data_IF_666566382629
#
_entry.id   IF_666566382629
#
_cell.length_a   1.000
_cell.length_b   1.000
_cell.length_c   1.000
_cell.angle_alpha   90.00
_cell.angle_beta   90.00
_cell.angle_gamma   90.00
#
_symmetry.space_group_name_H-M   'P 1'
#
loop_
_entity.id
_entity.type
_entity.pdbx_description
1 polymer ?
#
# COMPACT_ATOMS: atom_id res chain seq x y z
N UNK A 1 5.30 -17.34 1.07
CA UNK A 1 3.90 -18.19 0.89
C UNK A 1 3.93 -18.85 0.41
N UNK A 2 3.93 -20.06 0.11
CA UNK A 2 3.82 -21.34 -1.34
C UNK A 2 2.25 -20.74 -1.63
N UNK A 3 2.70 -20.28 -3.13
CA UNK A 3 1.34 -20.45 -3.85
C UNK A 3 0.52 -21.06 -4.50
N UNK A 4 -0.82 -21.63 -3.61
CA UNK A 4 -1.49 -22.55 -4.02
C UNK A 4 -2.23 -22.22 -4.94
N UNK A 5 -1.98 -22.45 -6.34
CA UNK A 5 -2.50 -22.72 -7.34
C UNK A 5 -4.18 -23.54 -7.14
N UNK A 6 -4.89 -23.05 -7.70
CA UNK A 6 -6.28 -23.74 -8.30
C UNK A 6 -6.89 -23.40 -9.81
N UNK A 7 -7.45 -25.00 -9.59
CA UNK A 7 -7.74 -25.09 -10.93
C UNK A 7 -9.20 -25.21 -11.15
N UNK A 8 -10.15 -24.05 -12.07
CA UNK A 8 -11.31 -24.08 -11.90
C UNK A 8 -11.84 -25.23 -13.51
N UNK A 9 -12.01 -25.94 -13.45
CA UNK A 9 -12.37 -27.01 -14.81
C UNK A 9 -13.85 -27.76 -14.81
N UNK A 10 -13.97 -27.58 -15.98
CA UNK A 10 -15.64 -28.17 -16.51
C UNK A 10 -15.26 -29.56 -17.22
N UNK A 11 -15.99 -30.68 -17.14
CA UNK A 11 -16.30 -31.78 -17.67
C UNK A 11 -17.53 -32.38 -18.59
N UNK A 12 -17.97 -32.72 -19.99
CA UNK A 12 -19.21 -33.08 -20.10
C UNK A 12 -19.57 -34.28 -19.46
N UNK A 13 -20.87 -34.25 -19.00
CA UNK A 13 -21.60 -35.72 -18.57
C UNK A 13 -21.78 -36.60 -19.89
N UNK A 14 -21.32 -38.19 -19.12
CA UNK A 14 -21.62 -38.98 -19.90
C UNK A 14 -23.36 -39.33 -19.78
N UNK A 15 -23.73 -40.29 -19.16
CA UNK A 15 -25.48 -40.24 -18.79
C UNK A 15 -25.62 -39.16 -18.14
N UNK A 16 -24.63 -38.73 -17.09
CA UNK A 16 -25.01 -38.00 -16.45
C UNK A 16 -23.94 -36.94 -15.56
N UNK A 17 -24.15 -36.44 -15.33
CA UNK A 17 -22.59 -34.79 -14.33
C UNK A 17 -22.10 -35.74 -13.17
N UNK A 18 -22.73 -37.17 -12.91
CA UNK A 18 -21.68 -37.57 -11.49
C UNK A 18 -21.02 -38.75 -12.09
N UNK A 19 -20.88 -39.22 -13.70
CA UNK A 19 -20.12 -39.82 -14.09
C UNK A 19 -19.15 -38.93 -14.81
N UNK A 20 -18.97 -38.04 -15.19
CA UNK A 20 -18.10 -37.06 -15.11
C UNK A 20 -17.15 -36.47 -14.03
N UNK A 21 -17.64 -36.09 -12.90
CA UNK A 21 -17.26 -36.26 -11.43
C UNK A 21 -16.21 -37.84 -11.44
N UNK A 22 -16.49 -38.24 -11.57
CA UNK A 22 -15.85 -40.19 -11.39
C UNK A 22 -14.43 -40.00 -12.10
N UNK A 23 -15.58 -39.90 -13.60
CA UNK A 23 -14.29 -39.86 -14.18
C UNK A 23 -12.79 -38.76 -13.71
N UNK A 24 -13.16 -37.77 -13.52
CA UNK A 24 -12.23 -36.84 -13.23
C UNK A 24 -11.35 -36.82 -12.29
N UNK A 25 -11.99 -37.58 -11.16
CA UNK A 25 -11.65 -37.88 -9.78
C UNK A 25 -10.37 -39.23 -10.00
N UNK A 26 -11.24 -40.01 -10.34
CA UNK A 26 -10.72 -41.58 -10.77
C UNK A 26 -9.14 -41.14 -11.02
N UNK A 27 -9.02 -40.28 -12.34
CA UNK A 27 -8.19 -40.00 -13.30
C UNK A 27 -6.83 -39.16 -12.52
N UNK A 28 -7.16 -38.25 -11.56
CA UNK A 28 -6.65 -36.93 -10.86
C UNK A 28 -6.59 -36.83 -9.85
N UNK A 29 -7.29 -37.84 -8.80
CA UNK A 29 -7.16 -37.97 -7.41
C UNK A 29 -6.20 -37.86 -6.75
N UNK A 30 -5.33 -39.02 -7.22
CA UNK A 30 -3.51 -39.09 -6.91
C UNK A 30 -2.45 -38.20 -6.99
N UNK A 31 -2.77 -37.16 -8.12
CA UNK A 31 -2.23 -35.97 -8.07
C UNK A 31 -2.85 -34.11 -7.78
N UNK A 32 -4.02 -34.42 -7.04
CA UNK A 32 -4.84 -33.41 -6.92
C UNK A 32 -6.33 -33.50 -5.54
N UNK A 33 -5.93 -32.19 -4.90
CA UNK A 33 -7.00 -32.43 -3.82
C UNK A 33 -8.76 -31.97 -5.25
N UNK A 34 -9.24 -32.70 -5.25
CA UNK A 34 -10.81 -32.29 -6.04
C UNK A 34 -11.97 -32.13 -5.10
N UNK A 35 -12.31 -30.90 -5.68
CA UNK A 35 -14.20 -31.05 -5.10
C UNK A 35 -14.88 -30.35 -6.06
N UNK A 36 -16.29 -30.73 -6.10
CA UNK A 36 -17.13 -30.41 -6.74
C UNK A 36 -17.42 -28.89 -6.45
N UNK A 37 -17.45 -28.07 -7.87
CA UNK A 37 -18.16 -26.37 -7.80
C UNK A 37 -19.36 -26.67 -8.77
N UNK A 38 -20.53 -26.47 -6.89
CA UNK A 38 -21.59 -26.47 -7.88
C UNK A 38 -22.39 -25.07 -8.29
N UNK A 39 -22.54 -25.39 -9.52
CA UNK A 39 -23.20 -24.30 -10.16
C UNK A 39 -25.03 -24.42 -10.16
N UNK A 40 -25.59 -23.55 -9.94
CA UNK A 40 -27.10 -23.16 -9.68
C UNK A 40 -27.47 -23.38 -10.85
N UNK A 41 -28.89 -24.36 -11.35
CA UNK A 41 -29.11 -24.11 -12.83
C UNK A 41 -29.58 -22.61 -13.18
N UNK A 42 -28.83 -22.01 -14.13
CA UNK A 42 -28.92 -21.12 -15.17
C UNK A 42 -29.76 -20.86 -16.16
N UNK A 43 -30.86 -20.04 -16.86
CA UNK A 43 -31.24 -19.96 -18.05
C UNK A 43 -30.04 -19.83 -18.73
N UNK A 44 -30.69 -20.21 -20.10
CA UNK A 44 -30.10 -20.31 -21.27
C UNK A 44 -30.77 -19.61 -22.31
N UNK A 45 -29.75 -18.31 -22.87
CA UNK A 45 -30.44 -17.86 -23.75
C UNK A 45 -30.06 -18.10 -25.12
N UNK A 46 -29.94 -17.00 -26.31
CA UNK A 46 -29.57 -17.86 -27.68
C UNK A 46 -28.14 -17.85 -27.76
N UNK A 47 -27.55 -18.63 -28.81
CA UNK A 47 -26.23 -18.56 -29.04
C UNK A 47 -25.33 -17.23 -28.70
N UNK A 48 -26.23 -16.24 -29.86
CA UNK A 48 -25.64 -14.90 -29.71
C UNK A 48 -25.04 -14.46 -28.27
N UNK A 49 -26.70 -14.68 -27.93
CA UNK A 49 -26.20 -13.76 -26.45
C UNK A 49 -25.21 -14.48 -25.90
N UNK A 50 -24.91 -15.46 -25.70
CA UNK A 50 -23.85 -16.70 -25.13
C UNK A 50 -22.35 -16.32 -25.82
N UNK A 51 -22.24 -15.57 -26.55
CA UNK A 51 -20.92 -15.65 -27.25
C UNK A 51 -20.73 -13.84 -26.32
N UNK A 52 -21.68 -12.75 -26.86
CA UNK A 52 -21.47 -11.79 -26.08
C UNK A 52 -21.12 -11.64 -24.45
N UNK A 53 -21.80 -12.74 -24.03
CA UNK A 53 -21.73 -12.91 -22.33
C UNK A 53 -20.46 -12.98 -22.20
N UNK A 54 -19.55 -14.32 -23.00
CA UNK A 54 -18.24 -14.85 -22.68
C UNK A 54 -17.64 -13.78 -22.92
N UNK A 55 -17.12 -12.78 -23.52
CA UNK A 55 -16.58 -11.76 -23.66
C UNK A 55 -16.74 -10.40 -22.64
N UNK A 56 -18.03 -10.23 -22.55
CA UNK A 56 -17.80 -9.47 -21.55
C UNK A 56 -17.58 -10.60 -20.03
N UNK A 57 -17.66 -11.26 -19.86
CA UNK A 57 -17.36 -12.25 -18.85
C UNK A 57 -16.36 -11.59 -18.08
N UNK A 58 -15.37 -12.19 -19.68
CA UNK A 58 -13.69 -11.89 -19.63
C UNK A 58 -12.96 -10.96 -19.64
N UNK A 59 -13.60 -9.75 -19.76
CA UNK A 59 -13.73 -8.45 -18.91
C UNK A 59 -13.58 -7.92 -17.52
N UNK A 60 -15.14 -8.22 -17.46
CA UNK A 60 -15.39 -8.16 -16.02
C UNK A 60 -14.20 -9.12 -14.75
N UNK A 61 -13.98 -10.23 -15.56
CA UNK A 61 -13.06 -11.32 -14.59
C UNK A 61 -11.74 -10.77 -14.56
N UNK A 62 -11.32 -10.46 -15.59
CA UNK A 62 -10.06 -9.38 -15.64
C UNK A 62 -9.90 -8.20 -14.68
N UNK A 63 -11.45 -7.27 -14.62
CA UNK A 63 -11.26 -5.97 -13.57
C UNK A 63 -11.46 -6.65 -12.11
N UNK A 64 -11.93 -7.37 -12.13
CA UNK A 64 -12.30 -8.45 -10.55
C UNK A 64 -10.93 -8.81 -10.17
N UNK A 65 -10.29 -9.19 -10.61
CA UNK A 65 -8.78 -9.71 -10.71
C UNK A 65 -7.91 -8.67 -9.94
N UNK A 66 -7.79 -7.69 -10.71
CA UNK A 66 -7.25 -6.48 -10.82
C UNK A 66 -7.26 -5.49 -9.43
N UNK A 67 -8.46 -5.16 -9.20
CA UNK A 67 -8.82 -4.54 -7.93
C UNK A 67 -9.08 -5.55 -7.12
N UNK A 68 -8.74 -6.64 -6.49
CA UNK A 68 -8.75 -8.24 -5.71
C UNK A 68 -7.34 -7.46 -5.44
N UNK A 69 -6.83 -7.78 -6.38
CA UNK A 69 -5.18 -7.84 -5.89
C UNK A 69 -4.60 -6.52 -5.11
N UNK A 70 -4.69 -5.18 -5.87
CA UNK A 70 -4.93 -3.63 -5.83
C UNK A 70 -5.24 -3.83 -4.19
N UNK A 71 -6.51 -4.17 -3.75
CA UNK A 71 -6.88 -3.82 -2.44
C UNK A 71 -6.11 -5.07 -1.55
N UNK A 72 -5.72 -6.41 -1.78
CA UNK A 72 -5.10 -7.26 -1.02
C UNK A 72 -3.93 -6.58 -0.84
N UNK A 73 -2.85 -6.16 -1.59
CA UNK A 73 -1.18 -5.04 -1.93
C UNK A 73 -1.90 -4.29 -0.59
N UNK A 74 -2.86 -3.19 -0.96
CA UNK A 74 -2.41 -1.99 0.12
C UNK A 74 -2.97 -2.60 1.20
N UNK A 75 -4.05 -3.39 1.61
CA UNK A 75 -4.44 -3.61 3.15
C UNK A 75 -3.00 -4.30 3.34
N UNK A 76 -2.49 -4.87 2.79
CA UNK A 76 -1.12 -5.39 3.27
C UNK A 76 0.19 -4.38 3.77
N UNK A 77 -0.05 -3.24 3.11
CA UNK A 77 1.29 -1.92 3.44
C UNK A 77 0.08 -1.43 4.25
N UNK A 78 -1.50 -0.95 4.64
CA UNK A 78 -1.75 -0.48 5.96
C UNK A 78 -1.30 -1.53 6.73
N UNK A 79 -1.12 -2.46 7.18
CA UNK A 79 -1.16 -3.38 7.98
C UNK A 79 0.63 -3.34 8.34
N UNK A 80 1.41 -2.87 8.35
CA UNK A 80 2.65 -2.54 8.28
C UNK A 80 3.51 -3.22 9.41
N UNK A 81 3.20 -3.12 11.04
CA UNK A 81 3.06 -3.67 12.08
C UNK A 81 2.62 -5.44 12.05
N UNK A 82 1.80 -5.74 11.34
CA UNK A 82 0.62 -6.88 11.79
C UNK A 82 0.41 -7.67 10.56
N UNK A 83 1.40 -7.79 9.29
CA UNK A 83 1.49 -8.30 8.37
C UNK A 83 1.01 -10.40 8.23
N UNK A 84 0.79 -10.45 9.50
CA UNK A 84 0.78 -12.12 9.44
C UNK A 84 -0.86 -12.46 9.73
N UNK A 85 -1.38 -11.08 9.83
CA UNK A 85 -2.99 -10.84 10.49
C UNK A 85 -3.59 -10.84 9.20
N UNK A 86 -2.93 -10.41 7.81
CA UNK A 86 -3.68 -9.92 6.87
C UNK A 86 -4.69 -11.03 6.52
N UNK A 87 -3.88 -12.89 6.53
CA UNK A 87 -5.16 -13.79 6.16
C UNK A 87 -6.32 -13.70 7.54
N UNK A 88 -6.18 -13.71 8.75
CA UNK A 88 -7.05 -13.94 9.28
C UNK A 88 -8.20 -12.64 9.27
N UNK A 89 -8.06 -11.67 8.55
CA UNK A 89 -8.87 -10.18 8.05
C UNK A 89 -9.52 -10.71 6.81
N UNK A 90 -9.23 -11.37 5.78
CA UNK A 90 -9.48 -11.92 4.24
C UNK A 90 -11.12 -12.57 4.66
N UNK A 91 -12.42 -12.48 4.83
CA UNK A 91 -13.29 -13.10 5.28
C UNK A 91 -14.20 -12.55 3.92
N UNK A 92 -15.05 -13.63 3.76
CA UNK A 92 -15.77 -13.42 2.82
C UNK A 92 -17.35 -13.63 3.37
N UNK A 93 -18.36 -12.58 2.71
CA UNK A 93 -19.46 -12.63 3.76
C UNK A 93 -20.69 -12.92 2.79
N UNK A 94 -22.10 -12.73 2.94
CA UNK A 94 -23.22 -13.01 1.97
C UNK A 94 -23.22 -11.88 1.36
N UNK A 95 -23.22 -11.89 0.52
CA UNK A 95 -23.69 -10.14 -0.68
C UNK A 95 -24.13 -10.25 -1.70
N UNK A 96 -25.06 -9.60 -2.21
CA UNK A 96 -26.05 -9.75 -3.57
C UNK A 96 -25.71 -8.38 -4.21
N UNK A 97 -25.45 -8.77 -5.90
CA UNK A 97 -25.51 -7.37 -6.09
C UNK A 97 -24.10 -7.33 -6.91
N UNK A 98 -23.68 -8.22 -7.90
CA UNK A 98 -22.25 -8.21 -8.13
C UNK A 98 -21.44 -7.52 -9.21
N UNK A 99 -22.08 -6.71 -9.90
CA UNK A 99 -21.17 -6.12 -11.42
C UNK A 99 -20.93 -4.78 -10.98
N UNK A 100 -21.81 -3.70 -10.51
CA UNK A 100 -21.68 -2.13 -10.43
C UNK A 100 -20.47 -2.22 -9.35
N UNK A 101 -20.65 -3.15 -8.58
CA UNK A 101 -20.00 -2.67 -7.32
C UNK A 101 -18.31 -3.00 -6.85
N UNK A 102 -17.92 -3.46 -8.67
CA UNK A 102 -16.87 -3.72 -8.40
C UNK A 102 -16.03 -2.54 -8.59
N UNK A 103 -16.38 -1.46 -9.85
CA UNK A 103 -16.10 -0.45 -10.18
C UNK A 103 -15.94 0.62 -8.75
N UNK A 104 -17.17 1.00 -8.33
CA UNK A 104 -17.30 1.43 -7.03
C UNK A 104 -16.01 1.31 -5.92
N UNK A 105 -16.36 -0.12 -5.92
CA UNK A 105 -14.89 -0.37 -4.83
C UNK A 105 -13.48 -0.19 -5.25
N UNK A 106 -13.04 -0.14 -6.72
CA UNK A 106 -12.00 0.45 -6.58
C UNK A 106 -11.77 2.09 -6.72
N UNK A 107 -12.85 3.19 -7.28
CA UNK A 107 -12.81 4.12 -7.49
C UNK A 107 -12.72 4.24 -5.41
N UNK A 108 -13.40 3.96 -4.52
CA UNK A 108 -13.21 4.01 -3.09
C UNK A 108 -11.66 4.08 -2.92
N UNK A 109 -11.29 2.50 -3.28
CA UNK A 109 -9.94 2.15 -2.29
C UNK A 109 -8.93 3.19 -3.38
N UNK A 110 -8.74 4.20 -3.96
CA UNK A 110 -8.02 5.04 -4.83
C UNK A 110 -8.29 5.84 -3.86
N UNK A 111 -9.72 6.56 -3.55
CA UNK A 111 -10.13 8.09 -3.33
C UNK A 111 -9.35 7.50 -1.33
N UNK A 112 -9.63 6.65 -0.73
CA UNK A 112 -9.57 6.45 0.51
C UNK A 112 -7.85 6.15 0.47
N UNK A 113 -7.11 5.57 -0.48
CA UNK A 113 -5.25 5.23 -0.32
C UNK A 113 -4.57 6.60 -0.63
N UNK A 114 -5.54 7.65 -1.27
CA UNK A 114 -4.87 8.67 -1.59
C UNK A 114 -5.18 9.56 -0.25
N UNK A 115 -5.82 9.52 0.30
CA UNK A 115 -6.06 10.15 1.54
C UNK A 115 -5.21 10.33 2.47
N UNK A 116 -5.04 8.35 2.97
CA UNK A 116 -4.43 8.43 4.06
C UNK A 116 -3.02 8.17 3.80
N UNK A 117 -2.33 8.17 2.56
CA UNK A 117 -1.23 7.77 2.41
C UNK A 117 -0.60 9.47 1.95
N UNK A 118 -1.22 10.50 1.70
CA UNK A 118 -1.21 11.62 1.91
C UNK A 118 -1.28 12.14 3.25
N UNK A 119 -1.78 12.11 4.50
CA UNK A 119 -1.29 12.08 5.60
C UNK A 119 0.11 11.31 5.99
N UNK A 120 0.06 9.89 5.42
CA UNK A 120 1.13 8.80 5.98
C UNK A 120 2.86 10.33 5.65
N UNK A 121 2.91 10.65 4.18
CA UNK A 121 3.51 11.35 3.48
C UNK A 121 3.93 12.82 4.08
N UNK A 122 2.93 13.70 4.31
CA UNK A 122 3.20 14.48 5.29
C UNK A 122 3.48 14.40 6.69
N UNK A 123 3.52 13.28 7.22
CA UNK A 123 4.23 13.18 8.67
C UNK A 123 5.21 12.59 8.38
N UNK A 124 5.39 11.64 7.47
CA UNK A 124 7.38 11.44 7.54
C UNK A 124 7.98 12.77 6.93
N UNK A 125 7.34 13.44 6.70
CA UNK A 125 8.30 14.84 5.81
C UNK A 125 8.73 15.59 7.34
N UNK A 126 7.57 15.69 8.20
CA UNK A 126 7.82 16.40 9.34
C UNK A 126 8.72 15.42 10.31
N UNK A 127 8.53 14.84 10.35
CA UNK A 127 9.88 13.23 11.40
C UNK A 127 10.66 13.55 10.81
N UNK A 128 11.25 13.34 9.71
CA UNK A 128 12.53 13.71 8.72
C UNK A 128 12.99 14.91 9.37
N UNK A 129 12.43 15.90 9.33
CA UNK A 129 12.87 17.43 9.37
C UNK A 129 13.20 17.05 11.17
N UNK A 130 12.55 16.33 12.09
CA UNK A 130 13.27 16.34 13.22
C UNK A 130 14.45 15.37 13.66
N UNK A 131 14.65 14.77 12.80
CA UNK A 131 15.60 13.31 13.23
C UNK A 131 17.14 13.54 12.48
N UNK A 132 17.13 14.84 11.46
CA UNK A 132 18.49 15.09 11.27
C UNK A 132 19.76 15.47 12.03
N UNK A 133 20.93 15.82 11.37
CA UNK A 133 21.89 16.39 12.13
C UNK A 133 21.73 17.99 12.46
N UNK A 134 22.37 18.31 13.91
CA UNK A 134 21.98 19.87 14.37
C UNK A 134 22.43 20.48 12.63
N UNK A 135 23.07 20.42 11.93
CA UNK A 135 23.05 21.19 11.04
C UNK A 135 22.20 21.56 9.48
N UNK A 136 20.73 20.37 9.94
CA UNK A 136 19.92 20.21 8.84
C UNK A 136 18.92 20.28 9.49
N UNK A 137 18.21 19.58 10.94
CA UNK A 137 17.38 19.29 11.76
C UNK A 137 16.42 20.65 11.81
N UNK A 138 15.56 19.91 11.91
CA UNK A 138 14.40 21.17 13.13
C UNK A 138 14.92 21.45 14.19
N UNK A 139 15.10 22.95 15.14
CA UNK A 139 15.76 23.09 16.15
C UNK A 139 14.12 23.57 17.51
N UNK A 140 13.25 23.61 16.61
CA UNK A 140 12.17 23.83 17.64
C UNK A 140 11.59 22.63 18.84
N UNK A 141 12.09 22.00 18.97
CA UNK A 141 12.21 20.97 19.73
C UNK A 141 13.48 21.06 20.94
N UNK A 142 14.25 21.76 20.67
CA UNK A 142 16.04 21.95 20.99
C UNK A 142 16.30 23.43 21.68
N UNK A 143 15.60 24.49 21.26
CA UNK A 143 15.51 25.29 21.92
C UNK A 143 14.23 25.65 22.70
N UNK A 144 14.34 26.85 23.84
CA UNK A 144 13.26 27.31 24.21
C UNK A 144 13.66 28.98 24.79
N UNK A 145 12.67 29.81 25.17
CA UNK A 145 12.86 31.25 25.08
C UNK A 145 13.77 31.93 25.51
N UNK A 146 13.71 30.77 26.84
CA UNK A 146 15.22 31.71 27.98
C UNK A 146 16.78 31.18 26.79
N UNK A 147 16.99 30.81 25.97
CA UNK A 147 17.83 30.98 25.08
C UNK A 147 17.78 32.26 23.99
N UNK A 148 17.10 33.08 23.52
CA UNK A 148 16.62 34.31 23.15
C UNK A 148 16.20 35.54 23.72
N UNK A 149 16.75 36.45 23.47
CA UNK A 149 16.66 38.12 23.46
C UNK A 149 15.07 38.29 23.20
N UNK A 150 14.17 38.19 23.47
CA UNK A 150 13.41 38.40 23.17
C UNK A 150 12.23 40.29 22.95
N UNK A 151 12.10 40.50 21.95
CA UNK A 151 11.06 41.63 21.85
C UNK A 151 12.23 42.62 21.79
N UNK A 152 13.41 42.72 21.36
CA UNK A 152 14.38 43.63 21.21
C UNK A 152 14.20 44.36 19.37
N UNK A 153 14.03 45.68 19.59
CA UNK A 153 14.69 46.29 18.40
C UNK A 153 15.55 46.13 17.58
N UNK A 154 17.03 46.21 18.58
CA UNK A 154 18.29 45.91 18.09
C UNK A 154 19.08 44.94 17.91
N UNK A 155 18.60 44.27 19.33
CA UNK A 155 19.62 42.62 19.34
C UNK A 155 18.50 41.66 19.06
N UNK A 156 19.62 40.15 18.43
CA UNK A 156 18.93 39.59 18.21
C UNK A 156 19.79 38.01 18.80
N UNK A 157 19.30 37.11 18.87
CA UNK A 157 20.18 35.59 19.55
C UNK A 157 20.14 34.91 18.06
N UNK A 158 21.16 34.51 17.44
CA UNK A 158 21.39 33.65 16.45
C UNK A 158 21.57 31.93 17.13
N UNK A 159 21.60 31.30 16.41
CA UNK A 159 21.95 30.10 16.57
C UNK A 159 23.51 29.51 15.48
N UNK A 160 24.29 28.76 16.18
CA UNK A 160 25.63 28.80 15.64
C UNK A 160 25.42 26.94 15.62
N UNK A 161 25.68 26.30 14.85
CA UNK A 161 26.51 25.17 14.66
C UNK A 161 27.80 24.92 14.41
N UNK A 162 28.70 24.57 15.95
CA UNK A 162 30.22 24.84 16.27
C UNK A 162 30.25 23.10 16.50
N UNK A 163 31.59 22.42 15.47
CA UNK A 163 32.09 21.40 15.53
C UNK A 163 33.07 21.42 17.15
N UNK A 164 32.53 20.17 17.37
CA UNK A 164 33.39 19.63 18.84
C UNK A 164 34.66 19.81 19.16
N UNK A 165 35.61 19.49 17.58
CA UNK A 165 36.94 19.65 17.35
C UNK A 165 37.34 21.74 17.93
N UNK A 166 36.41 22.26 17.25
CA UNK A 166 36.75 23.40 16.99
C UNK A 166 35.83 24.54 18.78
N UNK A 167 35.57 24.14 19.19
CA UNK A 167 35.06 24.42 20.48
C UNK A 167 35.68 25.80 21.25
N UNK A 168 36.85 25.55 21.72
CA UNK A 168 38.11 26.75 22.50
C UNK A 168 38.68 27.67 21.68
N UNK A 169 38.22 27.20 20.10
CA UNK A 169 38.59 28.10 19.22
C UNK A 169 37.03 29.35 18.86
N UNK A 170 35.95 28.74 18.65
CA UNK A 170 34.48 29.29 18.67
C UNK A 170 34.77 30.58 20.68
N UNK A 171 34.59 29.68 21.60
CA UNK A 171 34.57 30.45 22.85
C UNK A 171 35.70 31.59 22.58
N UNK A 172 36.82 31.62 21.89
CA UNK A 172 37.66 32.71 22.16
C UNK A 172 37.55 33.77 20.87
N UNK A 173 36.95 33.30 20.04
CA UNK A 173 36.79 33.78 18.94
C UNK A 173 35.35 34.57 18.02
N UNK A 174 34.54 33.99 19.31
CA UNK A 174 33.04 34.15 18.25
C UNK A 174 32.86 36.09 18.49
N UNK A 175 33.05 36.74 19.46
CA UNK A 175 32.86 37.92 20.25
C UNK A 175 33.79 38.95 19.42
N UNK A 176 34.60 38.30 18.23
CA UNK A 176 35.38 39.23 17.55
C UNK A 176 34.86 39.41 15.63
N UNK A 177 34.48 38.61 15.75
CA UNK A 177 33.80 38.34 14.16
C UNK A 177 32.88 39.47 13.94
N UNK A 178 32.73 40.27 14.48
CA UNK A 178 32.23 41.81 14.35
C UNK A 178 32.27 42.31 15.70
N UNK A 179 32.29 43.80 15.03
CA UNK A 179 32.07 44.72 16.39
C UNK A 179 30.59 45.06 17.25
N UNK A 180 29.49 44.34 16.25
CA UNK A 180 28.19 44.58 17.46
C UNK A 180 27.52 43.30 17.71
N UNK A 181 28.32 42.26 18.22
CA UNK A 181 28.87 41.03 18.87
C UNK A 181 28.54 41.31 20.39
N UNK A 182 27.50 40.84 21.54
CA UNK A 182 27.38 40.93 22.91
C UNK A 182 28.43 40.02 23.61
N UNK A 183 30.14 40.44 24.01
CA UNK A 183 31.02 39.00 24.67
C UNK A 183 30.37 38.79 25.88
N UNK A 184 30.96 37.52 25.95
CA UNK A 184 30.14 36.94 27.05
C UNK A 184 28.74 36.08 26.48
N UNK A 185 27.65 36.64 25.52
CA UNK A 185 26.66 35.99 25.44
C UNK A 185 26.47 34.62 24.81
N UNK A 186 27.70 33.86 23.90
CA UNK A 186 27.42 32.45 23.57
C UNK A 186 27.37 31.79 24.33
N UNK A 187 26.32 30.49 24.27
CA UNK A 187 25.96 29.52 24.96
C UNK A 187 25.79 28.09 24.59
N UNK A 188 26.14 27.16 24.80
CA UNK A 188 25.33 25.82 24.66
C UNK A 188 24.29 25.42 24.79
N UNK A 189 23.42 24.76 23.97
CA UNK A 189 22.00 24.50 24.02
C UNK A 189 22.04 22.87 24.00
N UNK A 190 22.86 22.54 23.12
CA UNK A 190 22.65 21.17 23.20
C UNK A 190 24.14 20.39 22.43
N UNK A 191 24.30 19.08 22.62
CA UNK A 191 25.37 18.76 22.00
C UNK A 191 24.62 16.81 21.26
N UNK A 192 25.17 17.01 20.02
CA UNK A 192 25.07 15.89 19.12
C UNK A 192 25.89 15.56 17.99
N UNK A 193 26.58 13.61 18.03
CA UNK A 193 27.14 13.46 17.20
C UNK A 193 28.30 14.49 17.75
N UNK A 194 29.01 14.92 16.24
CA UNK A 194 30.51 15.92 16.36
C UNK A 194 29.89 17.11 16.14
N UNK A 195 28.90 17.59 16.77
CA UNK A 195 28.33 18.89 16.66
C UNK A 195 27.82 19.78 17.82
N UNK A 196 28.14 20.68 18.18
CA UNK A 196 27.27 21.73 19.36
C UNK A 196 26.31 22.56 18.76
N UNK A 197 25.44 23.14 19.34
CA UNK A 197 24.55 24.09 19.02
C UNK A 197 25.21 25.57 20.18
N UNK A 198 25.40 26.22 19.31
CA UNK A 198 24.77 27.14 20.42
C UNK A 198 24.48 28.66 20.26
N UNK A 199 24.09 29.38 21.15
CA UNK A 199 23.23 31.01 21.04
C UNK A 199 24.72 31.77 20.72
N UNK A 200 24.30 33.08 19.91
CA UNK A 200 24.75 34.25 20.36
C UNK A 200 24.09 35.35 20.14
N UNK A 201 24.41 35.96 20.63
CA UNK A 201 23.42 37.77 21.33
C UNK A 201 24.71 38.87 20.45
N UNK A 202 23.54 39.32 19.59
CA UNK A 202 24.29 40.40 18.21
C UNK A 202 23.36 41.27 17.70
N UNK A 203 24.00 42.60 17.36
CA UNK A 203 22.88 43.72 16.37
C UNK A 203 22.35 42.64 15.89
N UNK A 204 20.86 43.81 15.15
CA UNK A 204 20.46 42.48 14.07
C UNK A 204 21.25 43.36 12.80
N UNK A 205 22.13 44.55 12.32
CA UNK A 205 22.41 45.21 11.73
C UNK A 205 23.75 44.19 10.86
N UNK A 206 24.43 43.32 12.21
CA UNK A 206 25.74 42.86 11.52
C UNK A 206 25.50 41.48 11.41
N UNK A 207 24.34 40.87 11.35
CA UNK A 207 23.89 39.46 11.43
C UNK A 207 24.57 38.62 10.48
N UNK A 208 24.69 39.40 8.90
CA UNK A 208 25.11 38.61 8.00
C UNK A 208 26.65 38.89 8.05
N UNK A 209 27.32 40.13 8.40
CA UNK A 209 28.87 40.19 8.77
C UNK A 209 29.13 38.56 9.59
N UNK A 210 28.81 39.07 10.79
CA UNK A 210 28.78 37.02 11.20
C UNK A 210 28.66 36.41 10.67
N UNK A 211 27.88 36.03 9.89
CA UNK A 211 27.31 35.14 8.89
C UNK A 211 28.85 34.78 7.92
N UNK A 212 29.07 35.40 7.58
CA UNK A 212 30.27 35.89 6.40
C UNK A 212 31.50 35.38 7.43
N UNK A 213 31.78 35.84 8.84
CA UNK A 213 32.95 35.23 9.34
C UNK A 213 33.16 33.91 10.12
N UNK A 214 31.81 33.73 10.16
CA UNK A 214 31.61 32.31 11.27
C UNK A 214 31.63 31.31 10.07
N UNK A 215 30.79 31.59 8.66
CA UNK A 215 31.35 30.63 7.18
C UNK A 215 33.13 30.42 7.40
N UNK A 216 33.76 31.15 7.42
CA UNK A 216 35.33 31.72 7.06
C UNK A 216 35.86 30.85 8.27
N UNK A 217 35.46 30.84 9.50
CA UNK A 217 36.29 29.90 10.79
C UNK A 217 35.68 28.13 10.92
N UNK A 218 34.35 28.18 9.29
CA UNK A 218 33.55 26.78 9.62
C UNK A 218 32.98 26.80 10.31
N UNK A 219 32.20 27.90 10.80
CA UNK A 219 31.32 27.79 11.70
C UNK A 219 29.87 27.83 11.25
N UNK A 220 28.47 27.19 11.18
CA UNK A 220 27.48 27.40 10.14
C UNK A 220 26.38 28.07 11.30
N UNK A 221 25.69 29.18 10.93
CA UNK A 221 24.66 29.81 11.42
C UNK A 221 23.64 29.21 10.60
N UNK A 222 22.89 28.98 11.81
CA UNK A 222 21.45 28.31 11.25
C UNK A 222 20.10 29.06 11.12
N UNK A 223 19.44 29.25 9.84
CA UNK A 223 18.56 30.35 9.67
C UNK A 223 17.00 30.04 10.95
N UNK A 224 17.25 30.14 11.85
CA UNK A 224 16.27 30.06 12.46
C UNK A 224 16.12 31.60 13.52
N UNK A 225 14.56 32.06 14.02
CA UNK A 225 13.98 33.21 14.52
C UNK A 225 12.90 32.39 15.50
N UNK A 226 13.22 32.80 16.94
CA UNK A 226 12.46 32.31 17.61
C UNK A 226 11.06 32.58 17.45
N UNK A 227 10.13 32.66 17.73
CA UNK A 227 8.81 32.40 17.74
C UNK A 227 7.60 31.67 17.95
N UNK A 228 7.30 32.03 19.64
CA UNK A 228 6.37 31.02 20.11
C UNK A 228 5.36 30.80 19.49
N UNK A 229 4.54 31.59 18.71
CA UNK A 229 3.19 31.12 18.46
C UNK A 229 3.68 30.44 17.09
N UNK A 230 4.28 30.67 16.37
CA UNK A 230 4.80 29.41 14.97
C UNK A 230 5.00 27.82 15.99
N UNK A 231 6.20 28.22 16.86
CA UNK A 231 6.78 26.61 17.13
C UNK A 231 5.51 26.26 17.33
N UNK A 232 4.05 26.30 18.90
CA UNK A 232 3.23 26.23 19.32
C UNK A 232 2.66 25.75 18.01
N UNK A 233 1.83 26.80 17.37
CA UNK A 233 1.25 26.09 16.15
C UNK A 233 1.82 24.63 14.81
N UNK A 234 3.49 24.91 14.78
CA UNK A 234 3.89 23.74 13.96
C UNK A 234 3.65 22.57 14.90
N UNK A 235 3.46 22.42 16.52
CA UNK A 235 3.28 21.21 17.01
C UNK A 235 2.59 20.79 17.20
N UNK A 236 1.12 21.84 17.28
CA UNK A 236 -0.42 21.22 17.30
C UNK A 236 -0.96 20.87 15.65
N UNK A 237 -0.15 21.37 14.73
CA UNK A 237 -0.66 20.99 13.66
C UNK A 237 -0.48 19.63 12.95
N UNK A 238 1.04 19.48 13.37
CA UNK A 238 1.85 17.87 13.62
C UNK A 238 0.78 17.26 14.76
N UNK A 239 0.40 17.78 16.04
CA UNK A 239 -0.45 16.51 16.80
C UNK A 239 -1.71 16.33 16.15
N UNK A 240 -2.69 17.33 15.62
CA UNK A 240 -3.50 17.20 14.60
C UNK A 240 -3.88 16.18 13.40
N UNK A 241 -2.41 15.98 12.97
CA UNK A 241 -2.02 15.01 11.70
C UNK A 241 -2.26 13.55 12.32
N UNK A 242 -1.16 13.75 13.22
CA UNK A 242 -1.05 11.98 14.12
C UNK A 242 -2.73 11.48 14.73
N UNK A 243 -3.40 12.41 15.48
CA UNK A 243 -4.38 11.70 15.63
C UNK A 243 -5.65 12.01 14.42
N UNK A 244 -5.48 12.58 13.66
CA UNK A 244 -6.33 12.28 12.37
C UNK A 244 -5.66 10.80 11.89
N UNK A 245 -4.57 10.62 11.82
CA UNK A 245 -4.16 9.52 10.54
C UNK A 245 -4.92 8.44 11.59
N UNK A 246 -4.41 8.25 12.97
CA UNK A 246 -5.17 7.59 13.90
C UNK A 246 -6.45 7.07 14.04
N UNK A 247 -7.51 7.97 13.82
CA UNK A 247 -8.67 8.70 13.67
C UNK A 247 -9.26 7.15 12.42
N UNK A 248 -8.39 7.49 11.23
CA UNK A 248 -8.97 7.19 10.40
C UNK A 248 -8.43 5.46 9.92
N UNK A 249 -7.60 5.00 10.56
CA UNK A 249 -6.56 3.95 10.08
C UNK A 249 -8.00 2.91 10.90
N UNK A 250 -8.63 2.75 11.85
CA UNK A 250 -9.63 1.51 12.15
C UNK A 250 -10.48 1.60 11.04
N UNK A 251 -11.53 2.29 10.80
CA UNK A 251 -12.47 2.70 10.28
C UNK A 251 -12.01 2.23 8.00
N UNK A 252 -10.38 2.39 8.37
CA UNK A 252 -9.85 2.16 6.68
C UNK A 252 -10.04 0.59 6.99
N UNK A 253 -9.26 0.16 7.73
CA UNK A 253 -8.96 -1.51 7.94
C UNK A 253 -10.10 -2.26 7.83
N UNK A 254 -11.01 -2.15 8.61
CA UNK A 254 -12.49 -2.31 8.83
C UNK A 254 -13.27 -2.35 7.07
N UNK A 255 -13.04 -1.19 6.32
CA UNK A 255 -13.53 -1.07 5.28
C UNK A 255 -13.16 -1.73 4.14
N UNK A 256 -11.39 -2.31 4.41
CA UNK A 256 -10.75 -3.07 3.70
C UNK A 256 -11.00 -4.40 3.80
N UNK A 257 -10.89 -4.90 4.54
CA UNK A 257 -11.78 -6.42 5.08
C UNK A 257 -13.26 -6.20 4.85
N UNK A 258 -14.54 -5.80 4.77
CA UNK A 258 -15.44 -5.89 3.99
C UNK A 258 -15.54 -5.82 2.99
N UNK A 259 -14.63 -5.29 2.05
CA UNK A 259 -14.49 -4.93 0.42
C UNK A 259 -13.79 -5.89 -0.09
N UNK A 260 -12.58 -7.13 0.66
CA UNK A 260 -12.18 -7.53 -0.10
C UNK A 260 -13.40 -9.18 0.46
N UNK A 261 -14.01 -9.01 1.08
CA UNK A 261 -15.23 -10.39 1.17
C UNK A 261 -15.68 -9.61 0.24
N UNK A 262 -16.50 -8.71 -0.10
CA UNK A 262 -17.77 -8.63 -1.19
C UNK A 262 -16.80 -8.35 -2.74
N UNK A 263 -15.68 -8.22 -3.17
CA UNK A 263 -15.17 -7.94 -4.38
C UNK A 263 -14.59 -9.72 -5.06
N UNK A 264 -14.52 -10.47 -3.55
CA UNK A 264 -13.62 -12.16 -3.72
C UNK A 264 -14.97 -12.66 -3.71
N UNK A 265 -16.51 -12.66 -3.31
CA UNK A 265 -17.35 -12.69 -3.67
C UNK A 265 -17.86 -12.82 -5.32
N UNK A 266 -17.69 -11.39 -5.76
CA UNK A 266 -17.91 -10.84 -6.85
C UNK A 266 -16.76 -11.67 -7.64
N UNK A 267 -15.51 -11.98 -7.50
CA UNK A 267 -14.70 -12.29 -8.38
C UNK A 267 -15.35 -14.38 -8.68
N UNK A 268 -15.65 -15.05 -7.53
CA UNK A 268 -15.97 -16.34 -7.50
C UNK A 268 -16.90 -16.55 -8.29
N UNK A 269 -18.23 -15.54 -8.36
CA UNK A 269 -19.43 -16.09 -9.05
C UNK A 269 -19.24 -15.62 -10.55
N UNK A 270 -18.43 -14.59 -10.72
CA UNK A 270 -17.93 -14.07 -12.00
C UNK A 270 -17.31 -15.71 -12.99
N UNK A 271 -16.47 -16.19 -12.30
CA UNK A 271 -16.06 -17.41 -12.65
C UNK A 271 -16.91 -19.02 -12.46
N UNK A 272 -17.60 -18.75 -11.99
CA UNK A 272 -19.14 -19.66 -11.93
C UNK A 272 -19.88 -19.43 -12.99
N UNK A 273 -20.36 -18.46 -13.78
CA UNK A 273 -20.64 -17.62 -14.94
C UNK A 273 -19.99 -17.99 -16.10
N UNK A 274 -18.70 -17.58 -16.13
CA UNK A 274 -18.03 -18.11 -16.57
C UNK A 274 -17.77 -19.63 -16.91
N UNK A 275 -17.56 -20.45 -16.11
CA UNK A 275 -17.54 -21.66 -16.47
C UNK A 275 -18.91 -22.13 -16.83
N UNK A 276 -20.13 -21.20 -16.94
CA UNK A 276 -21.54 -22.30 -17.30
C UNK A 276 -21.57 -21.71 -18.89
N UNK A 277 -20.94 -20.50 -18.95
CA UNK A 277 -21.12 -19.59 -20.54
C UNK A 277 -20.57 -21.00 -21.27
N UNK A 278 -19.22 -20.54 -20.62
CA UNK A 278 -18.33 -21.89 -21.54
C UNK A 278 -18.35 -22.90 -21.81
N UNK A 279 -19.02 -23.88 -20.99
CA UNK A 279 -19.19 -25.26 -20.78
C UNK A 279 -20.89 -25.41 -21.60
N UNK A 280 -21.65 -24.52 -22.45
CA UNK A 280 -22.58 -24.23 -22.55
C UNK A 280 -22.38 -24.08 -24.05
N UNK A 281 -21.16 -23.39 -23.87
CA UNK A 281 -20.59 -23.22 -25.54
C UNK A 281 -19.89 -24.17 -26.44
N UNK A 282 -19.24 -24.87 -25.72
CA UNK A 282 -18.56 -26.11 -25.85
C UNK A 282 -19.12 -27.43 -25.74
N UNK A 283 -20.04 -27.49 -25.10
CA UNK A 283 -20.89 -28.69 -24.72
C UNK A 283 -22.07 -28.90 -25.70
N UNK A 284 -22.57 -28.16 -25.57
CA UNK A 284 -23.88 -27.91 -26.23
C UNK A 284 -25.18 -28.15 -25.04
N UNK A 285 -26.34 -27.91 -25.58
CA UNK A 285 -27.54 -28.66 -24.81
C UNK A 285 -27.77 -29.90 -25.02
N UNK A 286 -28.79 -30.38 -23.79
CA UNK A 286 -28.53 -29.91 -22.76
C UNK A 286 -27.68 -29.79 -21.78
N UNK A 287 -28.13 -28.57 -20.55
CA UNK A 287 -26.79 -28.33 -19.90
C UNK A 287 -26.55 -29.92 -19.17
N UNK A 288 -25.08 -30.47 -18.96
CA UNK A 288 -25.05 -31.57 -18.77
C UNK A 288 -23.44 -31.31 -18.36
N UNK A 289 -22.92 -31.38 -17.57
CA UNK A 289 -21.66 -30.99 -17.25
C UNK A 289 -21.18 -30.85 -15.88
N UNK A 290 -20.30 -31.31 -15.19
CA UNK A 290 -19.72 -30.97 -13.71
C UNK A 290 -18.49 -30.34 -13.80
N UNK A 291 -18.64 -29.24 -12.70
CA UNK A 291 -17.81 -28.18 -13.10
C UNK A 291 -16.95 -28.84 -11.35
N UNK A 292 -15.72 -28.41 -11.38
CA UNK A 292 -14.68 -28.89 -10.15
C UNK A 292 -13.45 -27.80 -9.98
N UNK A 293 -13.32 -27.77 -8.83
CA UNK A 293 -11.80 -26.93 -8.58
C UNK A 293 -11.16 -27.93 -7.84
N UNK A 294 -10.09 -28.15 -8.66
CA UNK A 294 -8.67 -29.29 -9.06
C UNK A 294 -7.99 -28.17 -8.51
N UNK A 295 -7.19 -28.33 -7.12
CA UNK A 295 -5.90 -28.47 -6.12
C UNK A 295 -4.83 -28.93 -6.65
N UNK A 296 -3.91 -28.43 -7.47
CA UNK A 296 -2.70 -29.95 -7.49
C UNK A 296 -1.90 -30.22 -6.62
N UNK A 297 -1.29 -30.84 -6.05
CA UNK A 297 -0.68 -31.30 -5.79
C UNK A 297 1.06 -30.52 -5.94
N UNK A 298 1.95 -30.44 -5.03
CA UNK A 298 3.27 -29.69 -5.24
C UNK A 298 3.69 -30.46 -6.26
N UNK A 299 3.93 -29.77 -7.03
CA UNK A 299 4.78 -30.70 -8.21
C UNK A 299 4.34 -31.74 -9.41
N UNK A 300 2.89 -31.44 -8.83
CA UNK A 300 2.25 -32.64 -9.81
C UNK A 300 1.70 -31.95 -11.04
N UNK A 301 1.62 -30.66 -11.31
CA UNK A 301 0.96 -29.61 -12.16
C UNK A 301 1.48 -30.18 -13.74
N UNK A 302 1.92 -30.30 -14.45
CA UNK A 302 2.54 -31.33 -15.57
C UNK A 302 1.85 -32.41 -15.97
N UNK A 303 2.51 -33.38 -14.72
CA UNK A 303 1.66 -34.66 -14.63
C UNK A 303 -0.04 -34.27 -14.79
N UNK A 304 -0.61 -33.88 -13.78
CA UNK A 304 -1.97 -33.41 -14.02
C UNK A 304 -2.93 -32.97 -15.33
N UNK A 305 -1.57 -32.03 -15.99
CA UNK A 305 -2.50 -31.75 -17.18
C UNK A 305 -2.18 -32.10 -18.02
N UNK A 306 -1.08 -33.20 -18.53
CA UNK A 306 -1.14 -34.90 -19.15
C UNK A 306 -2.05 -35.43 -18.54
N UNK A 307 -2.28 -35.83 -18.21
CA UNK A 307 -3.43 -36.70 -17.61
C UNK A 307 -4.82 -36.12 -17.92
N UNK A 308 -5.16 -34.93 -17.62
CA UNK A 308 -6.35 -34.07 -18.52
C UNK A 308 -6.44 -34.30 -19.77
N UNK A 309 -5.30 -33.99 -20.18
CA UNK A 309 -5.25 -33.77 -21.84
C UNK A 309 -5.71 -35.19 -22.74
N UNK A 310 -4.93 -36.10 -21.89
CA UNK A 310 -5.15 -37.56 -22.28
C UNK A 310 -6.77 -37.98 -22.21
N UNK A 311 -7.01 -37.51 -20.90
CA UNK A 311 -8.78 -37.89 -20.95
C UNK A 311 -9.42 -37.63 -21.83
N UNK A 312 -9.84 -35.79 -21.84
CA UNK A 312 -10.49 -35.07 -22.83
C UNK A 312 -10.02 -34.83 -24.57
N UNK A 313 -8.88 -34.98 -24.62
CA UNK A 313 -8.29 -34.75 -26.04
C UNK A 313 -9.43 -35.18 -27.30
N UNK A 314 -10.18 -36.07 -27.22
CA UNK A 314 -11.64 -35.92 -27.96
C UNK A 314 -12.69 -35.46 -28.05
N UNK A 315 -12.42 -33.79 -27.38
CA UNK A 315 -13.35 -33.08 -27.30
C UNK A 315 -13.09 -31.85 -28.19
N UNK A 316 -11.44 -31.98 -27.95
CA UNK A 316 -11.01 -31.36 -29.39
C UNK A 316 -11.24 -31.44 -30.59
N UNK A 317 -11.65 -32.52 -30.97
CA UNK A 317 -12.48 -32.60 -32.26
C UNK A 317 -13.65 -32.59 -32.55
N UNK A 318 -14.78 -32.42 -31.33
CA UNK A 318 -16.09 -31.94 -31.51
C UNK A 318 -16.63 -30.84 -31.23
N UNK A 319 -16.04 -29.87 -30.73
CA UNK A 319 -16.00 -28.53 -30.44
C UNK A 319 -15.24 -27.59 -31.58
N UNK A 320 -15.37 -27.06 -32.83
CA UNK A 320 -14.99 -26.12 -33.24
C UNK A 320 -14.02 -26.47 -34.49
N UNK A 321 -14.21 -26.35 -35.93
CA UNK A 321 -12.74 -26.22 -36.71
C UNK A 321 -11.76 -25.41 -36.20
N UNK A 322 -10.85 -25.56 -37.23
CA UNK A 322 -9.35 -25.63 -36.95
C UNK A 322 -9.17 -24.07 -36.26
N UNK A 323 -8.01 -24.92 -35.41
CA UNK A 323 -7.52 -23.27 -34.57
C UNK A 323 -6.40 -23.12 -35.21
N UNK A 324 -6.44 -22.13 -36.00
CA UNK A 324 -5.10 -21.47 -36.66
C UNK A 324 -4.09 -21.54 -35.80
N UNK A 325 -3.02 -21.89 -35.47
CA UNK A 325 -1.74 -21.45 -34.66
C UNK A 325 -1.00 -20.75 -35.06
N UNK A 326 -0.59 -19.22 -34.45
CA UNK A 326 -0.21 -18.26 -35.25
C UNK A 326 -0.09 -17.36 -34.24
#
# INVERSE_FOLDING_TARGET
MASSELWLVSAPGGKNANDAWGKLNRCTGNLSVNNKFNIPDLKVGTLDQLVGLSDDLGKLDSTAEVVTRKLVTYFGEVLEDDKSKLEENLTIGNSRGFMEQITQIDNDLKAKSVAYNNLKNTLASIDRKATGSLLTKDLADIVKADDFVLNSEYLQTILVVVPKMNIREWEQRYSTFSSMVVPGSSRMISEEGEHCLYTVTLFKKVIDEFKNAARENKFIVRDFVYDEESLKAGKNERDKLVAEKQRQYAPLIRWLKINFGEIFAAYIHIKALRVFVESVLRYGLPVNFQAAVVEPSKGSQKKLRAELHKLYIHLDGSAAGPIDVS
#
